data_IF_485451115777
#
_entry.id   IF_485451115777
#
_cell.length_a   1.000
_cell.length_b   1.000
_cell.length_c   1.000
_cell.angle_alpha   90.00
_cell.angle_beta   90.00
_cell.angle_gamma   90.00
#
_symmetry.space_group_name_H-M   'P 1'
#
loop_
_entity.id
_entity.type
_entity.pdbx_description
1 polymer ?
#
# COMPACT_ATOMS: atom_id res chain seq x y z
N UNK A 1 15.81 -3.85 -2.83
CA UNK A 1 14.93 -4.40 -3.51
C UNK A 1 14.71 -3.96 -4.55
N UNK A 2 14.13 -5.17 -5.72
CA UNK A 2 13.56 -4.35 -6.79
C UNK A 2 11.85 -3.45 -6.38
N UNK A 3 11.34 -2.16 -6.97
CA UNK A 3 10.15 -1.57 -6.63
C UNK A 3 8.77 -2.40 -6.97
N UNK A 4 9.86 -3.14 -7.88
CA UNK A 4 8.46 -3.80 -8.92
C UNK A 4 7.61 -4.70 -7.87
N UNK A 5 8.87 -5.71 -7.06
CA UNK A 5 8.46 -6.95 -6.39
C UNK A 5 7.17 -6.17 -4.79
N UNK A 6 7.84 -4.99 -4.91
CA UNK A 6 7.01 -4.29 -3.43
C UNK A 6 5.50 -3.61 -4.37
N UNK A 7 5.59 -2.92 -5.41
CA UNK A 7 4.57 -2.87 -5.85
C UNK A 7 3.06 -3.91 -6.54
N UNK A 8 3.76 -4.83 -6.78
CA UNK A 8 2.89 -6.10 -6.81
C UNK A 8 2.22 -6.91 -5.40
N UNK A 9 3.15 -6.82 -4.42
CA UNK A 9 2.83 -7.36 -3.00
C UNK A 9 1.24 -6.37 -2.58
N UNK A 10 1.86 -5.25 -2.94
CA UNK A 10 0.73 -3.91 -2.36
C UNK A 10 -0.68 -4.24 -3.09
N UNK A 11 -0.28 -4.66 -4.50
CA UNK A 11 -1.83 -5.07 -4.93
C UNK A 11 -2.10 -6.29 -4.84
N UNK A 12 -1.68 -7.05 -4.43
CA UNK A 12 -1.96 -8.36 -3.96
C UNK A 12 -2.86 -8.26 -2.85
N UNK A 13 -2.40 -7.21 -1.58
CA UNK A 13 -2.47 -6.77 -0.56
C UNK A 13 -4.00 -6.05 -0.67
N UNK A 14 -4.36 -5.31 -1.45
CA UNK A 14 -5.13 -4.46 -1.91
C UNK A 14 -6.13 -5.18 -2.58
N UNK A 15 -6.40 -6.45 -3.34
CA UNK A 15 -7.10 -7.26 -3.66
C UNK A 15 -8.27 -7.47 -2.54
N UNK A 16 -7.22 -8.01 -1.79
CA UNK A 16 -8.30 -8.58 -0.24
C UNK A 16 -8.84 -7.06 0.33
N UNK A 17 -9.41 -6.24 -0.09
CA UNK A 17 -10.26 -4.84 0.20
C UNK A 17 -9.33 -3.56 0.71
N UNK A 18 -9.84 -2.53 0.81
CA UNK A 18 -9.57 -1.70 1.17
C UNK A 18 -8.74 -1.21 2.27
N UNK A 19 -7.34 -1.37 2.54
CA UNK A 19 -6.62 -0.82 3.70
C UNK A 19 -6.15 0.39 4.20
N UNK A 20 -5.70 0.43 5.14
CA UNK A 20 -4.79 1.62 5.54
C UNK A 20 -3.18 1.40 5.35
N UNK A 21 -2.53 2.72 5.39
CA UNK A 21 -0.95 2.59 4.89
C UNK A 21 -0.16 1.70 5.97
N UNK A 22 -0.87 1.73 7.24
CA UNK A 22 -0.48 1.14 8.23
C UNK A 22 -0.49 -0.61 7.76
N UNK A 23 -1.84 -0.58 7.91
CA UNK A 23 -2.27 -2.28 7.38
C UNK A 23 -1.98 -2.84 6.28
N UNK A 24 -1.41 -2.16 5.30
CA UNK A 24 -0.56 -2.71 4.24
C UNK A 24 1.03 -3.02 4.51
N UNK A 25 1.77 -1.96 5.46
CA UNK A 25 2.66 -2.00 5.96
C UNK A 25 2.79 -3.39 6.86
N UNK A 26 1.99 -3.35 7.77
CA UNK A 26 1.65 -4.81 8.32
C UNK A 26 2.16 -5.84 7.98
N UNK A 27 1.37 -6.14 6.89
CA UNK A 27 0.92 -7.13 5.83
C UNK A 27 1.64 -7.45 4.96
N UNK A 28 3.12 -6.46 4.98
CA UNK A 28 4.32 -6.56 4.05
C UNK A 28 5.65 -7.11 5.12
N UNK A 29 5.44 -6.76 6.01
CA UNK A 29 6.01 -7.64 7.15
C UNK A 29 6.00 -8.96 7.53
N UNK A 30 4.60 -8.59 7.80
CA UNK A 30 4.17 -10.51 7.64
C UNK A 30 4.62 -11.15 6.64
N UNK A 31 4.69 -10.98 5.84
CA UNK A 31 5.16 -11.86 4.45
C UNK A 31 6.52 -11.71 4.35
N UNK A 32 7.27 -11.20 4.94
CA UNK A 32 8.45 -11.28 5.20
C UNK A 32 9.34 -10.64 4.02
N UNK A 33 8.60 -9.57 3.53
CA UNK A 33 8.98 -8.47 2.21
C UNK A 33 9.99 -7.74 2.89
N UNK A 34 11.00 -7.47 2.11
CA UNK A 34 11.93 -6.15 2.41
C UNK A 34 11.87 -5.13 1.87
N UNK A 35 11.54 -4.09 2.75
CA UNK A 35 11.44 -2.91 2.01
C UNK A 35 12.01 -1.77 3.31
N UNK A 36 11.92 -0.40 2.82
CA UNK A 36 12.76 0.83 4.11
C UNK A 36 11.53 1.36 4.08
N UNK A 37 10.86 2.38 5.14
CA UNK A 37 9.71 2.98 5.23
C UNK A 37 9.74 3.91 3.98
N UNK A 38 10.95 4.45 3.45
CA UNK A 38 10.94 5.13 2.29
C UNK A 38 10.54 5.27 1.43
N UNK A 39 11.14 3.58 0.90
CA UNK A 39 10.34 3.22 -0.23
C UNK A 39 9.26 2.83 -0.25
N UNK A 40 8.33 1.96 0.86
CA UNK A 40 7.31 1.96 0.85
C UNK A 40 6.21 3.12 0.82
N UNK A 41 6.58 4.38 1.08
CA UNK A 41 6.14 5.62 0.83
C UNK A 41 5.95 6.06 -0.85
N UNK A 42 7.15 5.86 -0.91
CA UNK A 42 7.50 6.12 -2.75
C UNK A 42 6.83 5.60 -3.35
N UNK A 43 6.51 4.03 -3.66
CA UNK A 43 5.99 2.99 -4.18
C UNK A 43 4.54 3.61 -4.53
N UNK A 44 4.04 3.38 -2.82
CA UNK A 44 2.36 3.88 -2.44
C UNK A 44 2.06 4.81 -3.18
N UNK A 45 2.77 6.10 -2.92
CA UNK A 45 2.49 7.44 -3.45
C UNK A 45 2.63 7.39 -5.33
N UNK A 46 3.86 6.65 -5.76
CA UNK A 46 3.69 6.45 -7.23
C UNK A 46 2.62 5.67 -7.76
N UNK A 47 2.01 4.40 -6.85
CA UNK A 47 0.91 4.04 -7.28
C UNK A 47 -0.46 4.62 -7.32
N UNK A 48 -0.65 5.36 -6.60
CA UNK A 48 -1.89 6.42 -6.50
C UNK A 48 -1.93 7.88 -7.76
N UNK A 49 -0.34 8.21 -8.01
CA UNK A 49 -0.10 8.98 -9.02
C UNK A 49 -0.45 8.18 -10.16
N UNK A 50 -0.01 7.02 -10.61
CA UNK A 50 -0.72 6.14 -11.85
C UNK A 50 -1.94 5.99 -11.46
N UNK A 51 -2.70 6.02 -10.98
CA UNK A 51 -3.91 5.50 -10.99
C UNK A 51 -4.00 4.27 -11.08
N UNK A 52 -3.21 3.44 -10.49
CA UNK A 52 -3.55 2.01 -10.21
C UNK A 52 -3.79 1.45 -8.45
N UNK A 53 -3.55 2.53 -7.98
CA UNK A 53 -4.35 2.69 -6.49
C UNK A 53 -5.22 4.08 -6.46
N UNK A 54 -6.39 4.13 -5.50
CA UNK A 54 -7.37 4.98 -5.17
C UNK A 54 -6.79 5.35 -3.75
N UNK A 55 -6.45 6.70 -3.13
CA UNK A 55 -6.61 6.94 -2.04
C UNK A 55 -7.68 8.34 -1.13
N UNK A 56 -8.62 7.13 -0.59
CA UNK A 56 -9.82 7.55 -0.26
C UNK A 56 -10.24 7.99 1.01
N UNK A 57 -10.33 8.83 2.04
CA UNK A 57 -10.94 9.51 2.97
C UNK A 57 -11.80 8.33 3.57
N UNK A 58 -11.20 7.78 4.75
CA UNK A 58 -12.68 7.16 6.03
C UNK A 58 -12.94 7.69 6.74
N UNK A 59 -13.70 8.45 7.04
CA UNK A 59 -14.11 9.46 8.38
C UNK A 59 -14.71 8.79 9.47
N UNK A 60 -15.05 7.93 9.32
CA UNK A 60 -15.11 6.80 10.35
C UNK A 60 -13.87 6.58 11.53
N UNK A 61 -12.82 6.04 10.63
CA UNK A 61 -11.33 5.36 10.89
C UNK A 61 -10.04 6.84 10.97
N UNK A 62 -11.12 7.75 10.49
CA UNK A 62 -10.15 9.24 10.39
C UNK A 62 -8.53 9.05 10.05
N UNK A 63 -8.55 7.66 8.74
CA UNK A 63 -7.56 7.57 8.08
C UNK A 63 -7.95 7.79 6.75
N UNK A 64 -6.83 7.65 6.03
CA UNK A 64 -7.27 7.32 4.47
C UNK A 64 -6.69 5.82 4.03
N UNK A 65 -7.82 5.37 2.97
CA UNK A 65 -7.92 4.19 2.65
C UNK A 65 -7.43 3.85 1.29
N UNK A 66 -6.28 2.98 0.92
CA UNK A 66 -5.68 2.90 -0.59
C UNK A 66 -7.30 1.70 -0.86
N UNK A 67 -7.79 1.33 -2.16
CA UNK A 67 -7.80 0.65 -2.64
C UNK A 67 -7.59 0.65 -4.63
N UNK A 68 -8.51 -0.42 -4.95
CA UNK A 68 -7.93 -0.83 -6.54
C UNK A 68 -9.66 -0.06 -7.15
#
# INVERSE_FOLDING_TARGET
MDNTKLEEKILEILKNGAKTSEEIRNELIQENIDFTPLQFREVLAKMVREGKVKKIPNYERKKFLFSI
#
